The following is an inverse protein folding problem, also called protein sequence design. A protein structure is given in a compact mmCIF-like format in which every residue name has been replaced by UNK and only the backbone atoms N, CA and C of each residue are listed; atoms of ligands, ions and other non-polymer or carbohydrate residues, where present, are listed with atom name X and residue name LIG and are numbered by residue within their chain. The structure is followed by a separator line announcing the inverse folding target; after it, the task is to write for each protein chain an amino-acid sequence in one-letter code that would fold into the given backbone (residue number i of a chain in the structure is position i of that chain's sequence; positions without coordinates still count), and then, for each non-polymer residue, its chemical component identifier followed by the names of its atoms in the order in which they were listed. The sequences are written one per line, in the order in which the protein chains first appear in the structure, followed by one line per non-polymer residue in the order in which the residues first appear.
data_IF_954881816067
#
_entry.id   IF_954881816067
#
_cell.length_a   1.000
_cell.length_b   1.000
_cell.length_c   1.000
_cell.angle_alpha   90.00
_cell.angle_beta   90.00
_cell.angle_gamma   90.00
#
_symmetry.space_group_name_H-M   'P 1'
#
loop_
_entity.id
_entity.type
_entity.pdbx_description
1 polymer ?
#
# COMPACT_ATOMS: atom_id res chain seq x y z
N UNK A 1 -46.43 -0.34 -11.96
CA UNK A 1 -46.43 1.12 -12.72
C UNK A 1 -45.97 1.99 -11.99
N UNK A 2 -44.49 1.96 -11.58
CA UNK A 2 -43.91 3.61 -11.78
C UNK A 2 -42.57 3.73 -12.42
N UNK A 3 -42.24 4.19 -13.16
CA UNK A 3 -40.85 4.85 -13.94
C UNK A 3 -40.04 5.79 -12.98
N UNK A 4 -39.36 5.32 -12.69
CA UNK A 4 -38.72 6.28 -11.87
C UNK A 4 -37.71 6.84 -13.45
N UNK A 5 -37.90 7.99 -13.30
CA UNK A 5 -37.20 8.86 -14.10
C UNK A 5 -35.86 8.72 -13.86
N UNK A 6 -34.91 8.92 -14.95
CA UNK A 6 -33.70 8.81 -15.11
C UNK A 6 -33.38 10.14 -14.85
N UNK A 7 -32.59 10.43 -14.05
CA UNK A 7 -32.51 12.22 -13.91
C UNK A 7 -31.20 12.11 -14.76
N UNK A 8 -31.73 12.80 -15.85
CA UNK A 8 -30.39 13.09 -17.32
C UNK A 8 -29.25 13.97 -16.34
N UNK A 9 -28.46 13.44 -16.64
CA UNK A 9 -26.43 14.02 -15.94
C UNK A 9 -26.71 14.96 -15.74
N UNK A 10 -26.42 16.08 -14.10
CA UNK A 10 -25.52 17.23 -14.02
C UNK A 10 -24.43 17.03 -14.44
N UNK A 11 -23.87 17.52 -15.88
CA UNK A 11 -22.19 17.70 -15.91
C UNK A 11 -21.39 18.02 -15.06
N UNK A 12 -20.89 16.86 -14.43
CA UNK A 12 -19.87 16.73 -13.13
C UNK A 12 -18.96 17.94 -13.49
N UNK A 13 -18.62 18.47 -12.26
CA UNK A 13 -17.81 19.84 -12.84
C UNK A 13 -16.30 18.73 -12.81
N UNK A 14 -15.87 19.69 -13.97
CA UNK A 14 -14.01 18.88 -14.01
C UNK A 14 -13.71 18.48 -12.77
N UNK A 15 -12.58 17.53 -12.90
CA UNK A 15 -12.08 17.31 -11.78
C UNK A 15 -10.73 17.45 -11.81
N UNK A 16 -10.15 18.23 -10.54
CA UNK A 16 -9.17 18.90 -9.65
C UNK A 16 -8.13 17.81 -9.53
N UNK A 17 -6.80 17.93 -9.06
CA UNK A 17 -6.29 17.08 -8.85
C UNK A 17 -5.78 16.99 -7.05
N UNK A 18 -6.78 18.29 -6.79
CA UNK A 18 -6.81 17.57 -5.61
C UNK A 18 -7.92 17.01 -4.64
N UNK A 19 -9.19 17.49 -5.89
CA UNK A 19 -10.26 16.76 -5.90
C UNK A 19 -10.33 15.26 -5.68
N UNK A 20 -9.29 15.07 -7.09
CA UNK A 20 -9.04 13.08 -7.23
C UNK A 20 -8.76 13.06 -6.27
N UNK A 21 -7.58 13.43 -5.73
CA UNK A 21 -6.54 12.89 -4.43
C UNK A 21 -7.27 12.57 -2.99
N UNK A 22 -8.44 13.68 -2.84
CA UNK A 22 -9.37 13.58 -1.89
C UNK A 22 -10.21 12.34 -1.72
N UNK A 23 -10.92 12.39 -3.10
CA UNK A 23 -12.37 11.09 -3.59
C UNK A 23 -11.39 10.00 -3.05
N UNK A 24 -9.98 9.64 -4.23
CA UNK A 24 -9.06 8.64 -4.02
C UNK A 24 -9.37 8.11 -2.34
N UNK A 25 -8.36 8.64 -1.55
CA UNK A 25 -8.34 8.59 -0.52
C UNK A 25 -9.52 8.33 0.78
N UNK A 26 -10.72 8.90 0.50
CA UNK A 26 -12.11 8.55 1.00
C UNK A 26 -12.30 7.26 0.98
N UNK A 27 -12.25 6.90 -0.57
CA UNK A 27 -12.80 5.49 -1.16
C UNK A 27 -11.29 3.99 -0.73
N UNK A 28 -9.90 4.36 -1.05
CA UNK A 28 -9.11 3.69 -0.82
C UNK A 28 -9.39 2.36 0.01
N UNK A 29 -9.93 1.22 -0.76
CA UNK A 29 -10.32 -0.39 0.10
C UNK A 29 -8.63 -0.62 0.82
N UNK A 30 -7.49 0.18 0.09
CA UNK A 30 -6.29 0.04 0.61
C UNK A 30 -5.97 0.46 2.31
N UNK A 31 -6.40 1.78 2.10
CA UNK A 31 -6.11 2.38 3.20
C UNK A 31 -7.57 1.96 4.36
N UNK A 32 -8.53 1.18 4.06
CA UNK A 32 -9.51 0.73 4.82
C UNK A 32 -8.77 -0.58 5.41
N UNK A 33 -8.19 -1.30 4.09
CA UNK A 33 -7.59 -2.67 4.78
C UNK A 33 -6.52 -2.41 6.08
N UNK A 34 -5.84 -1.02 5.80
CA UNK A 34 -4.38 -0.96 6.93
C UNK A 34 -5.12 -0.37 8.20
N UNK A 35 -6.00 0.48 7.51
CA UNK A 35 -7.25 1.09 9.47
C UNK A 35 -7.93 0.07 10.04
N UNK A 36 -8.46 -1.14 9.34
CA UNK A 36 -8.80 -2.63 10.40
C UNK A 36 -7.95 -3.31 10.34
N UNK A 37 -6.65 -3.57 10.05
CA UNK A 37 -5.17 -4.04 10.45
C UNK A 37 -4.46 -3.33 11.91
N UNK A 38 -4.62 -1.96 11.99
CA UNK A 38 -4.44 -1.34 12.88
C UNK A 38 -5.60 -1.13 14.11
N UNK A 39 -6.67 -1.23 13.62
CA UNK A 39 -7.82 -1.68 14.87
C UNK A 39 -7.68 -3.03 15.32
N UNK A 40 -7.26 -4.24 14.85
CA UNK A 40 -7.03 -5.28 14.64
C UNK A 40 -5.96 -5.44 15.81
N UNK A 41 -4.66 -4.90 15.95
CA UNK A 41 -4.10 -4.42 16.63
C UNK A 41 -4.19 -4.06 17.82
N UNK A 42 -5.00 -2.73 17.86
CA UNK A 42 -5.55 -2.38 19.04
C UNK A 42 -6.30 -3.54 19.97
N UNK A 43 -7.03 -4.39 19.57
CA UNK A 43 -7.82 -4.99 20.10
C UNK A 43 -6.61 -6.39 20.75
N UNK A 44 -5.86 -6.63 20.07
CA UNK A 44 -5.06 -7.51 20.33
C UNK A 44 -3.69 -7.11 21.72
N UNK A 45 -4.02 -5.83 21.44
CA UNK A 45 -3.34 -5.02 22.60
C UNK A 45 -3.84 -5.00 24.26
N UNK A 46 -4.82 -5.18 23.75
CA UNK A 46 -6.35 -5.16 24.80
C UNK A 46 -5.90 -6.24 25.66
N UNK A 47 -6.17 -7.58 24.32
CA UNK A 47 -6.28 -9.21 24.61
C UNK A 47 -5.01 -9.39 25.77
N UNK A 48 -3.77 -8.41 25.15
CA UNK A 48 -2.65 -8.54 25.58
C UNK A 48 -2.28 -8.31 27.43
N UNK A 49 -3.41 -7.40 27.38
CA UNK A 49 -3.75 -6.74 28.98
C UNK A 49 -4.75 -7.92 29.72
N UNK A 50 -5.41 -8.98 29.08
CA UNK A 50 -5.88 -9.56 30.04
C UNK A 50 -5.37 -10.62 30.90
N UNK A 51 -4.01 -10.79 30.18
CA UNK A 51 -2.88 -11.72 31.07
C UNK A 51 -2.81 -11.15 32.02
N UNK A 52 -2.68 -10.05 32.47
CA UNK A 52 -2.76 -9.29 34.22
C UNK A 52 -3.97 -9.71 34.88
N UNK A 53 -5.43 -9.74 34.64
CA UNK A 53 -6.31 -9.68 35.58
C UNK A 53 -6.59 -11.84 35.71
N UNK A 54 -7.36 -12.41 36.69
CA UNK A 54 -7.33 -14.18 37.20
C UNK A 54 -8.04 -14.46 35.90
N UNK A 55 -7.66 -15.41 35.29
CA UNK A 55 -8.74 -16.36 34.48
C UNK A 55 -9.64 -17.23 35.54
N UNK A 56 -10.94 -17.36 34.65
CA UNK A 56 -12.28 -18.39 35.59
C UNK A 56 -12.00 -19.37 34.29
N UNK A 57 -12.04 -20.83 34.64
CA UNK A 57 -11.82 -21.96 33.88
C UNK A 57 -12.82 -22.67 34.47
N UNK A 58 -13.82 -23.46 33.52
CA UNK A 58 -14.41 -24.47 34.10
C UNK A 58 -14.43 -25.69 32.99
N UNK A 59 -13.99 -26.94 33.89
CA UNK A 59 -13.92 -28.37 33.40
C UNK A 59 -14.83 -29.14 33.97
N UNK A 60 -15.03 -30.00 32.85
CA UNK A 60 -16.03 -31.25 33.48
C UNK A 60 -15.13 -32.63 32.80
N UNK A 61 -14.97 -33.89 33.21
CA UNK A 61 -14.12 -34.93 33.26
C UNK A 61 -15.49 -35.81 33.02
N UNK A 62 -15.48 -36.94 32.29
CA UNK A 62 -16.27 -38.42 32.73
C UNK A 62 -15.16 -39.58 32.17
N UNK A 63 -14.84 -40.73 32.96
CA UNK A 63 -14.13 -41.46 32.79
C UNK A 63 -15.07 -42.80 33.06
N UNK A 64 -14.72 -44.06 32.13
CA UNK A 64 -15.37 -44.64 32.40
C UNK A 64 -14.76 -45.86 31.92
N UNK A 65 -13.78 -46.81 33.49
CA UNK A 65 -12.74 -47.90 33.06
C UNK A 65 -13.51 -49.34 33.08
N UNK A 66 -12.84 -49.34 32.36
CA UNK A 66 -13.54 -50.80 31.51
C UNK A 66 -12.66 -52.38 32.39
N UNK A 67 -11.89 -52.09 32.55
CA UNK A 67 -11.40 -53.34 33.93
C UNK A 67 -11.82 -52.88 35.20
N UNK A 68 -12.50 -54.14 36.07
CA UNK A 68 -12.28 -53.40 37.75
C UNK A 68 -11.38 -53.34 38.10
N UNK A 69 -10.92 -52.93 39.11
CA UNK A 69 -9.79 -52.57 40.29
C UNK A 69 -10.17 -52.30 41.28
N UNK A 70 -9.95 -53.85 41.80
CA UNK A 70 -10.29 -53.64 43.41
C UNK A 70 -9.14 -53.44 44.36
N UNK A 71 -9.18 -52.62 45.37
CA UNK A 71 -8.19 -52.56 45.87
C UNK A 71 -8.28 -53.43 47.64
N UNK A 72 -7.01 -54.26 47.52
CA UNK A 72 -7.17 -55.11 48.49
C UNK A 72 -5.93 -54.56 49.27
N UNK A 73 -6.40 -54.68 50.62
CA UNK A 73 -5.91 -54.19 51.92
C UNK A 73 -5.99 -55.59 52.81
N UNK A 74 -5.82 -56.91 52.21
CA UNK A 74 -5.45 -58.09 53.19
C UNK A 74 -7.20 -58.82 52.96
N UNK A 75 -6.75 -60.17 54.03
CA UNK A 75 -7.59 -61.43 53.54
C UNK A 75 -9.11 -60.77 54.38
N UNK A 76 -9.88 -60.54 53.58
CA UNK A 76 -11.17 -60.11 53.89
C UNK A 76 -11.28 -58.76 53.67
N UNK A 77 -10.38 -57.94 53.26
CA UNK A 77 -10.34 -56.17 52.99
C UNK A 77 -10.45 -55.96 51.72
N UNK A 78 -11.13 -56.42 50.42
CA UNK A 78 -11.33 -55.74 49.49
C UNK A 78 -12.24 -54.57 49.10
N UNK A 79 -11.64 -53.70 48.72
CA UNK A 79 -13.03 -52.62 48.61
C UNK A 79 -13.28 -52.45 46.95
N UNK A 80 -14.11 -52.97 46.79
CA UNK A 80 -14.59 -52.85 45.38
C UNK A 80 -14.58 -50.95 44.63
N UNK A 81 -14.20 -50.62 43.68
CA UNK A 81 -13.89 -49.35 43.45
C UNK A 81 -14.68 -49.43 41.84
N UNK A 82 -15.82 -47.93 42.01
CA UNK A 82 -16.31 -47.89 41.23
C UNK A 82 -16.28 -47.45 39.58
N UNK A 83 -16.67 -48.09 38.93
CA UNK A 83 -16.10 -47.68 37.07
C UNK A 83 -16.28 -46.32 36.55
N UNK A 84 -16.72 -45.72 37.19
CA UNK A 84 -17.49 -44.24 36.78
C UNK A 84 -16.93 -43.47 37.56
N UNK A 85 -15.94 -42.35 37.15
CA UNK A 85 -15.61 -41.35 37.98
C UNK A 85 -15.74 -39.90 37.00
N UNK A 86 -16.58 -38.72 37.82
CA UNK A 86 -16.87 -37.95 37.57
C UNK A 86 -16.07 -36.44 38.03
N UNK A 87 -16.25 -35.37 37.33
CA UNK A 87 -15.62 -34.50 37.89
C UNK A 87 -15.73 -33.18 37.51
N UNK A 88 -16.45 -32.03 38.36
CA UNK A 88 -17.14 -30.76 37.58
C UNK A 88 -16.20 -29.94 38.35
N UNK A 89 -15.13 -29.18 37.80
CA UNK A 89 -14.23 -28.06 38.36
C UNK A 89 -14.61 -26.72 38.06
N UNK A 90 -14.39 -25.55 38.81
CA UNK A 90 -14.57 -24.13 38.83
C UNK A 90 -12.99 -23.88 39.01
N UNK A 91 -12.27 -23.17 38.08
CA UNK A 91 -10.50 -22.83 38.56
C UNK A 91 -10.87 -21.30 38.92
N UNK A 92 -10.10 -20.82 39.71
CA UNK A 92 -9.52 -19.49 39.32
C UNK A 92 -8.42 -18.85 39.91
N UNK A 93 -7.67 -18.82 38.66
CA UNK A 93 -6.13 -18.65 38.84
C UNK A 93 -5.48 -17.12 37.84
N UNK A 94 -4.75 -16.71 39.24
CA UNK A 94 -3.72 -15.38 39.09
C UNK A 94 -2.40 -15.37 39.27
N UNK A 95 -1.48 -15.93 38.19
CA UNK A 95 -0.03 -15.12 37.91
C UNK A 95 0.44 -13.85 38.32
N UNK A 96 0.90 -14.29 39.72
CA UNK A 96 1.46 -13.53 40.98
C UNK A 96 2.95 -12.68 40.11
N UNK A 97 4.18 -13.83 39.59
CA UNK A 97 5.60 -13.17 39.29
C UNK A 97 5.44 -14.15 37.59
N UNK A 98 4.98 -13.88 36.71
CA UNK A 98 5.26 -14.90 35.30
C UNK A 98 6.72 -14.64 34.54
N UNK A 99 8.03 -14.39 35.58
CA UNK A 99 9.20 -14.00 34.87
C UNK A 99 9.30 -13.42 33.97
N UNK A 100 7.94 -12.11 34.25
CA UNK A 100 8.51 -11.01 33.21
C UNK A 100 7.81 -11.23 31.90
N UNK A 101 6.75 -12.82 31.35
CA UNK A 101 6.46 -12.81 30.13
C UNK A 101 5.23 -11.86 30.09
N UNK A 102 4.03 -12.09 31.04
CA UNK A 102 2.80 -11.00 30.65
C UNK A 102 3.12 -9.55 30.36
N UNK A 103 4.36 -9.07 31.19
CA UNK A 103 4.61 -7.41 31.01
C UNK A 103 5.77 -8.01 29.52
N UNK A 104 6.34 -8.57 28.99
CA UNK A 104 7.06 -8.42 27.92
C UNK A 104 5.88 -8.69 26.55
N UNK A 105 4.76 -9.61 26.99
CA UNK A 105 4.12 -9.79 25.77
C UNK A 105 2.96 -8.58 25.44
N UNK A 106 2.67 -8.04 26.69
CA UNK A 106 1.79 -6.55 26.27
C UNK A 106 2.85 -5.51 25.96
N UNK A 107 4.18 -5.59 26.22
CA UNK A 107 4.75 -4.36 25.06
C UNK A 107 5.00 -4.61 23.92
N UNK A 108 4.92 -5.66 24.00
CA UNK A 108 5.71 -6.10 22.40
C UNK A 108 4.12 -5.96 21.54
N UNK A 109 3.33 -6.04 22.42
CA UNK A 109 1.32 -5.99 21.16
C UNK A 109 1.76 -4.43 20.90
N UNK A 110 1.93 -3.71 22.39
CA UNK A 110 1.86 -1.82 22.32
C UNK A 110 2.86 -1.78 20.51
N UNK A 111 4.19 -2.31 20.64
CA UNK A 111 5.58 -1.94 19.75
C UNK A 111 4.77 -2.36 18.46
N UNK A 112 4.04 -3.51 18.07
CA UNK A 112 2.98 -4.08 16.87
C UNK A 112 2.02 -3.13 16.68
N UNK A 113 1.28 -2.50 17.71
CA UNK A 113 0.32 -1.74 17.28
C UNK A 113 0.43 -0.67 16.60
N UNK A 114 2.00 0.41 17.16
CA UNK A 114 2.46 1.20 16.58
C UNK A 114 2.92 1.13 15.06
N UNK A 115 4.07 -0.44 14.88
CA UNK A 115 4.55 -0.41 13.53
C UNK A 115 2.76 -1.14 12.59
N UNK A 116 1.50 -0.81 13.07
CA UNK A 116 0.55 -1.00 12.07
C UNK A 116 0.04 0.19 12.18
N UNK A 117 0.31 1.19 12.93
CA UNK A 117 -0.07 2.68 13.00
C UNK A 117 0.75 2.80 11.22
N UNK A 118 2.06 3.01 11.72
CA UNK A 118 2.70 3.84 10.48
C UNK A 118 3.06 3.02 9.35
N UNK A 119 2.21 1.56 9.60
CA UNK A 119 2.20 1.20 8.30
C UNK A 119 1.33 1.15 7.64
N UNK A 120 -0.37 1.96 8.35
CA UNK A 120 -1.34 2.57 8.02
C UNK A 120 -0.75 4.23 6.89
N UNK A 121 0.04 4.53 7.45
CA UNK A 121 0.80 5.56 6.87
C UNK A 121 1.07 5.73 6.27
N UNK A 122 2.18 4.76 5.49
CA UNK A 122 2.77 4.05 4.58
C UNK A 122 2.12 3.98 3.29
N UNK A 123 1.00 3.04 3.58
CA UNK A 123 -0.17 2.64 2.56
C UNK A 123 -0.69 4.19 2.38
N UNK A 124 -1.29 5.22 2.91
CA UNK A 124 -1.55 6.05 2.60
C UNK A 124 -0.69 7.05 1.42
N UNK A 125 0.69 6.98 2.36
CA UNK A 125 1.79 7.77 1.56
C UNK A 125 1.81 7.14 -0.25
N UNK A 126 2.02 6.24 -0.33
CA UNK A 126 2.14 4.82 -1.74
C UNK A 126 0.17 5.37 -2.46
N UNK A 127 -0.54 5.73 -1.55
CA UNK A 127 -1.69 6.13 -2.48
C UNK A 127 -1.78 7.54 -3.29
N UNK A 128 -1.37 8.20 -2.22
CA UNK A 128 -1.29 9.85 -2.68
C UNK A 128 -0.42 9.90 -3.61
N UNK A 129 0.98 9.37 -3.97
CA UNK A 129 2.00 9.01 -4.70
C UNK A 129 1.20 8.42 -6.19
N UNK A 130 0.41 7.19 -6.07
CA UNK A 130 0.04 6.57 -7.08
C UNK A 130 -1.20 7.30 -7.86
N UNK A 131 -2.23 8.30 -7.02
CA UNK A 131 -3.12 9.03 -7.37
C UNK A 131 -2.56 10.32 -7.94
N UNK A 132 -1.77 10.98 -7.57
CA UNK A 132 -1.17 11.97 -8.60
C UNK A 132 0.02 11.38 -9.75
N UNK A 133 0.41 10.36 -9.93
CA UNK A 133 0.94 9.88 -11.17
C UNK A 133 -0.56 9.41 -12.13
N UNK A 134 -1.33 9.26 -11.43
CA UNK A 134 -2.52 8.27 -12.53
C UNK A 134 -3.28 9.46 -13.15
N UNK A 135 -3.26 11.23 -12.18
CA UNK A 135 -3.77 12.26 -12.10
C UNK A 135 -2.93 12.68 -13.42
N UNK A 136 -1.90 12.85 -13.68
CA UNK A 136 -0.92 13.70 -14.40
C UNK A 136 -0.77 12.84 -15.68
N UNK A 137 -0.78 11.30 -15.28
CA UNK A 137 -0.71 10.64 -16.67
C UNK A 137 -2.36 10.72 -17.88
N UNK A 138 -3.08 11.14 -16.93
CA UNK A 138 -4.65 11.09 -17.72
C UNK A 138 -4.51 12.84 -18.59
N UNK A 139 -3.76 13.79 -18.02
CA UNK A 139 -4.02 14.99 -17.90
C UNK A 139 -3.18 14.77 -19.37
N UNK A 140 -1.67 14.35 -19.56
CA UNK A 140 -0.91 14.15 -20.39
C UNK A 140 -1.57 13.17 -21.19
N UNK A 141 -1.93 12.37 -21.20
CA UNK A 141 -3.04 11.49 -22.12
C UNK A 141 -3.91 12.26 -23.14
N UNK A 142 -4.57 12.99 -22.61
CA UNK A 142 -5.41 14.06 -22.65
C UNK A 142 -4.62 15.60 -23.77
N UNK A 143 -3.57 15.60 -23.28
CA UNK A 143 -2.97 16.32 -24.22
C UNK A 143 -2.20 16.21 -25.14
N UNK A 144 -1.86 15.21 -25.38
CA UNK A 144 -1.74 14.16 -26.77
C UNK A 144 -2.68 13.87 -27.39
N UNK A 145 -3.90 13.52 -27.21
CA UNK A 145 -4.97 13.64 -27.66
C UNK A 145 -5.26 15.09 -28.68
N UNK A 146 -5.42 15.87 -27.79
CA UNK A 146 -5.55 17.02 -28.40
C UNK A 146 -4.75 17.57 -29.81
N UNK A 147 -3.47 17.57 -29.09
CA UNK A 147 -2.38 17.51 -30.47
C UNK A 147 -2.40 16.54 -31.56
N UNK A 148 -2.74 15.57 -31.59
CA UNK A 148 -3.54 14.42 -32.66
C UNK A 148 -4.56 14.94 -33.25
N UNK A 149 -5.30 15.59 -32.39
CA UNK A 149 -6.53 16.22 -33.20
C UNK A 149 -5.83 17.34 -34.52
N UNK A 150 -5.29 18.25 -33.59
CA UNK A 150 -4.84 19.42 -34.13
C UNK A 150 -3.94 19.11 -35.48
N UNK A 151 -2.98 17.77 -35.11
CA UNK A 151 -2.31 17.31 -36.50
C UNK A 151 -3.00 16.64 -37.47
N UNK A 152 -4.17 16.30 -37.58
CA UNK A 152 -5.14 15.50 -38.24
C UNK A 152 -5.57 16.66 -39.02
N UNK A 153 -6.04 17.64 -38.10
CA UNK A 153 -6.57 18.88 -39.11
C UNK A 153 -5.61 19.69 -39.80
N UNK A 154 -4.76 19.87 -39.65
CA UNK A 154 -3.33 20.28 -40.42
C UNK A 154 -3.01 19.48 -41.51
N UNK A 155 -2.84 17.80 -41.43
CA UNK A 155 -2.60 17.44 -42.51
C UNK A 155 -4.04 17.17 -43.47
N UNK A 156 -5.21 17.68 -43.13
CA UNK A 156 -6.52 17.40 -43.76
C UNK A 156 -6.71 18.74 -44.43
N UNK A 157 -5.98 19.32 -44.16
CA UNK A 157 -6.12 20.89 -45.04
C UNK A 157 -5.39 20.55 -46.01
N UNK A 158 -3.99 20.55 -45.87
CA UNK A 158 -2.71 19.79 -46.94
C UNK A 158 -3.52 19.10 -47.71
N UNK A 159 -4.21 18.31 -47.54
CA UNK A 159 -4.73 17.19 -48.42
C UNK A 159 -5.22 17.47 -49.10
N UNK A 160 -6.77 18.48 -49.11
CA UNK A 160 -7.50 19.25 -49.45
C UNK A 160 -6.92 20.26 -50.81
N UNK A 161 -5.78 20.96 -50.07
CA UNK A 161 -4.99 21.81 -51.31
C UNK A 161 -4.26 20.86 -52.38
N UNK A 162 -3.75 19.81 -51.74
CA UNK A 162 -3.47 19.22 -53.26
C UNK A 162 -4.22 18.29 -54.17
N UNK A 163 -5.37 18.60 -53.24
CA UNK A 163 -6.10 17.31 -54.17
C UNK A 163 -6.46 18.19 -55.19
N UNK A 164 -7.09 19.45 -54.68
CA UNK A 164 -7.26 20.70 -55.99
C UNK A 164 -6.21 21.17 -56.83
N UNK A 165 -4.71 20.65 -56.33
CA UNK A 165 -4.18 21.27 -57.59
C UNK A 165 -3.69 19.90 -58.44
N UNK A 166 -3.71 18.70 -57.77
CA UNK A 166 -4.11 17.59 -58.24
C UNK A 166 -5.17 17.77 -60.05
N UNK A 167 -6.19 18.14 -59.51
CA UNK A 167 -7.28 18.16 -60.10
C UNK A 167 -7.09 19.28 -61.22
N UNK A 168 -6.25 19.97 -61.11
CA UNK A 168 -5.79 21.59 -62.00
C UNK A 168 -4.65 21.28 -62.46
N UNK A 169 -4.15 20.08 -62.53
CA UNK A 169 -3.01 19.13 -63.00
C UNK A 169 -1.73 19.57 -62.82
N UNK A 170 -1.25 20.48 -61.31
CA UNK A 170 -0.50 21.75 -61.15
C UNK A 170 0.74 20.59 -60.25
N UNK A 171 0.52 19.51 -59.58
CA UNK A 171 1.03 18.47 -58.80
C UNK A 171 0.99 16.97 -59.86
N UNK A 172 1.95 16.04 -59.30
CA UNK A 172 2.29 14.86 -59.39
C UNK A 172 0.63 14.13 -58.37
N UNK A 173 0.55 12.83 -59.29
CA UNK A 173 -0.15 11.72 -58.45
C UNK A 173 0.81 11.05 -57.04
N UNK A 174 1.69 10.96 -57.51
CA UNK A 174 2.72 10.93 -56.44
C UNK A 174 3.06 11.85 -54.77
N UNK A 175 2.69 12.76 -55.27
CA UNK A 175 2.83 14.03 -53.76
C UNK A 175 1.38 14.26 -53.01
N UNK A 176 0.67 13.92 -54.17
CA UNK A 176 -1.32 13.78 -53.61
C UNK A 176 -1.35 12.19 -52.33
N UNK A 177 -0.87 10.83 -53.67
CA UNK A 177 -0.63 10.03 -52.84
C UNK A 177 0.03 10.17 -51.30
N UNK A 178 1.31 10.73 -51.22
CA UNK A 178 2.08 10.70 -49.96
C UNK A 178 1.10 11.36 -49.11
N UNK A 179 0.83 12.64 -48.99
CA UNK A 179 -0.28 13.09 -48.35
C UNK A 179 -1.49 12.37 -47.68
N UNK A 180 -2.45 11.57 -48.56
CA UNK A 180 -3.40 10.55 -48.16
C UNK A 180 -2.88 9.85 -47.51
N UNK A 181 -1.59 9.19 -47.51
CA UNK A 181 -1.08 7.97 -46.48
C UNK A 181 -0.61 9.25 -45.58
N UNK A 182 -0.16 9.99 -45.32
CA UNK A 182 0.19 10.49 -44.20
C UNK A 182 -0.98 11.29 -43.48
N UNK A 183 -2.22 11.15 -43.92
CA UNK A 183 -3.36 11.69 -43.73
C UNK A 183 -4.21 10.40 -42.49
N UNK A 184 -3.98 9.34 -43.30
CA UNK A 184 -4.32 7.71 -42.97
C UNK A 184 -3.29 7.82 -41.80
N UNK A 185 -2.15 7.91 -41.87
CA UNK A 185 -1.15 7.86 -40.28
C UNK A 185 -1.70 8.44 -39.20
N UNK A 186 -1.77 9.92 -39.46
CA UNK A 186 -2.41 10.91 -38.56
C UNK A 186 -3.78 10.54 -37.59
N UNK A 187 -4.67 9.96 -38.91
CA UNK A 187 -5.82 9.62 -38.15
C UNK A 187 -5.53 8.12 -36.97
N UNK A 188 -5.04 6.80 -37.85
CA UNK A 188 -4.64 5.85 -37.14
C UNK A 188 -3.86 6.27 -35.12
N UNK A 189 -2.97 7.20 -35.80
CA UNK A 189 -2.10 7.60 -34.19
C UNK A 189 -3.47 8.76 -33.37
N UNK A 190 -4.62 9.32 -33.66
CA UNK A 190 -5.37 10.17 -33.40
C UNK A 190 -6.41 8.98 -32.58
N UNK A 191 -6.22 8.00 -33.33
CA UNK A 191 -7.39 7.04 -32.61
C UNK A 191 -6.55 5.80 -31.64
N UNK A 192 -5.19 5.96 -31.40
CA UNK A 192 -4.46 5.28 -30.63
C UNK A 192 -4.22 6.09 -29.09
N UNK A 193 -4.06 7.60 -29.31
CA UNK A 193 -3.57 8.40 -28.45
C UNK A 193 -5.33 8.58 -27.50
N UNK A 194 -6.83 8.47 -28.77
CA UNK A 194 -7.86 8.74 -27.79
C UNK A 194 -7.72 7.24 -26.97
N UNK A 195 -7.53 5.81 -27.66
CA UNK A 195 -8.10 4.93 -26.72
C UNK A 195 -6.99 5.16 -25.22
N UNK A 196 -5.63 5.62 -25.61
CA UNK A 196 -4.59 5.45 -24.37
C UNK A 196 -5.78 6.75 -23.25
N UNK A 197 -5.93 7.64 -23.66
CA UNK A 197 -6.94 8.60 -22.85
C UNK A 197 -8.23 7.71 -22.31
N UNK A 198 -8.55 7.59 -23.24
CA UNK A 198 -9.97 6.62 -22.55
C UNK A 198 -9.81 5.27 -21.15
N UNK A 199 -8.46 4.39 -21.74
CA UNK A 199 -7.75 3.73 -20.30
C UNK A 199 -7.60 4.60 -19.48
N UNK A 200 -6.71 5.74 -19.61
CA UNK A 200 -6.10 6.78 -18.28
C UNK A 200 -7.44 7.06 -17.42
N UNK A 201 -8.54 7.22 -18.47
CA UNK A 201 -10.15 7.79 -17.59
C UNK A 201 -10.38 6.64 -16.45
N UNK A 202 -10.02 5.40 -17.52
CA UNK A 202 -10.81 4.38 -16.57
C UNK A 202 -10.10 3.73 -15.15
N UNK A 203 -9.39 4.21 -15.53
CA UNK A 203 -7.78 3.78 -14.30
C UNK A 203 -8.25 4.79 -12.98
N UNK A 204 -8.55 6.64 -13.29
CA UNK A 204 -8.90 7.30 -12.85
C UNK A 204 -10.12 7.00 -11.78
N UNK A 205 -11.20 6.61 -12.51
CA UNK A 205 -12.26 5.87 -11.81
C UNK A 205 -12.40 4.74 -11.05
N UNK A 206 -11.33 3.93 -11.56
CA UNK A 206 -11.46 2.81 -10.62
C UNK A 206 -10.78 3.60 -9.30
N UNK A 207 -10.07 4.17 -9.41
CA UNK A 207 -9.42 4.65 -7.88
C UNK A 207 -10.09 5.53 -7.22
N UNK A 208 -11.02 6.68 -7.70
CA UNK A 208 -12.08 7.31 -7.12
C UNK A 208 -13.07 6.10 -6.61
N UNK A 209 -13.10 5.12 -7.15
CA UNK A 209 -13.92 3.69 -6.86
C UNK A 209 -15.82 4.24 -7.72
N UNK A 210 -15.32 4.79 -8.54
CA UNK A 210 -16.63 4.89 -9.08
C UNK A 210 -16.53 3.86 -10.76
N UNK A 211 -17.62 3.88 -11.00
CA UNK A 211 -17.50 2.75 -12.49
C UNK A 211 -16.72 3.59 -13.60
N UNK A 212 -16.15 2.24 -14.16
CA UNK A 212 -14.89 2.93 -15.18
C UNK A 212 -15.15 3.24 -16.26
N UNK A 213 -16.30 2.93 -16.82
CA UNK A 213 -16.83 3.79 -17.79
C UNK A 213 -17.42 4.96 -17.72
N UNK A 214 -17.62 5.39 -16.34
CA UNK A 214 -18.45 6.84 -16.13
C UNK A 214 -17.94 8.00 -16.88
N UNK A 215 -18.16 8.87 -17.50
CA UNK A 215 -17.59 9.64 -18.00
C UNK A 215 -16.98 11.16 -16.84
N UNK A 216 -15.73 11.04 -17.11
CA UNK A 216 -15.24 12.30 -15.91
C UNK A 216 -14.26 13.08 -17.07
N UNK A 217 -14.45 14.42 -16.66
CA UNK A 217 -13.60 15.10 -17.11
C UNK A 217 -12.53 15.90 -16.55
N UNK A 218 -11.06 15.84 -16.59
CA UNK A 218 -9.89 16.85 -15.97
C UNK A 218 -10.05 17.53 -16.27
N UNK A 219 -9.84 18.88 -15.04
CA UNK A 219 -9.87 19.98 -15.07
C UNK A 219 -8.71 20.79 -15.50
N UNK A 220 -7.23 20.32 -14.70
CA UNK A 220 -6.02 20.92 -14.65
C UNK A 220 -4.90 20.34 -16.21
N UNK A 221 -4.64 21.53 -16.61
CA UNK A 221 -3.91 21.32 -17.85
C UNK A 221 -2.68 20.83 -17.29
N UNK A 222 -2.24 19.78 -18.32
CA UNK A 222 -0.90 19.55 -18.44
C UNK A 222 0.35 20.64 -18.16
N UNK A 223 0.18 21.40 -19.17
CA UNK A 223 1.05 22.63 -18.78
C UNK A 223 1.55 23.30 -17.84
N UNK A 224 0.32 23.38 -16.36
CA UNK A 224 0.86 24.12 -15.46
C UNK A 224 2.07 23.34 -14.63
N UNK A 225 3.56 24.15 -14.88
CA UNK A 225 4.34 24.08 -14.03
C UNK A 225 4.68 23.90 -12.90
N UNK A 226 4.86 23.54 -11.84
CA UNK A 226 5.33 23.75 -10.75
C UNK A 226 6.07 24.76 -10.31
N UNK A 227 6.20 25.28 -9.66
CA UNK A 227 7.84 25.67 -8.92
C UNK A 227 8.67 24.76 -7.95
N UNK A 228 9.57 24.61 -8.27
CA UNK A 228 10.93 23.61 -7.45
C UNK A 228 10.58 24.06 -5.91
N UNK A 229 10.58 22.65 -4.90
CA UNK A 229 9.76 22.91 -3.58
C UNK A 229 11.46 23.58 -3.07
N UNK A 230 11.13 23.33 -2.22
CA UNK A 230 12.58 23.66 -1.24
C UNK A 230 13.26 22.55 -0.87
N UNK A 231 14.54 22.15 -1.10
CA UNK A 231 15.18 20.79 -0.65
C UNK A 231 15.21 21.06 0.83
N UNK A 232 14.82 19.06 0.51
CA UNK A 232 14.34 18.84 2.08
C UNK A 232 16.22 17.68 2.03
N UNK A 233 16.89 18.03 3.11
CA UNK A 233 17.73 17.31 3.58
C UNK A 233 16.96 15.87 4.07
N UNK A 234 18.57 14.98 3.81
CA UNK A 234 18.20 13.49 4.42
C UNK A 234 17.94 13.33 5.78
N UNK A 235 18.18 14.00 6.71
CA UNK A 235 17.87 13.77 8.62
C UNK A 235 16.12 14.12 8.25
N UNK A 236 15.79 15.07 7.85
CA UNK A 236 14.78 15.58 8.06
C UNK A 236 13.75 14.55 7.19
N UNK A 237 13.67 13.85 6.31
CA UNK A 237 13.21 12.90 5.53
C UNK A 237 13.28 11.75 6.31
N UNK A 238 14.40 11.19 7.21
CA UNK A 238 14.23 10.31 7.76
C UNK A 238 13.53 10.01 9.25
N UNK A 239 12.80 11.33 9.66
CA UNK A 239 12.07 11.68 10.54
C UNK A 239 10.68 11.68 10.30
N UNK A 240 10.01 12.42 8.62
CA UNK A 240 9.11 11.92 7.95
C UNK A 240 8.26 10.89 7.48
N UNK A 241 9.46 9.85 7.68
CA UNK A 241 9.26 8.31 6.64
C UNK A 241 8.89 7.50 7.77
N UNK A 242 7.38 7.08 7.62
CA UNK A 242 6.94 5.73 8.01
C UNK A 242 7.50 4.72 8.15
N UNK A 243 8.55 4.29 6.99
CA UNK A 243 8.75 2.86 6.50
C UNK A 243 10.42 2.71 7.47
N UNK A 244 11.27 4.10 7.96
CA UNK A 244 12.48 4.33 8.58
C UNK A 244 12.04 4.05 9.93
N UNK A 245 10.25 4.78 10.38
CA UNK A 245 9.62 4.46 12.24
C UNK A 245 9.43 2.61 12.06
N UNK A 246 8.75 2.62 10.94
CA UNK A 246 8.70 0.83 11.18
C UNK A 246 10.07 0.22 11.66
N UNK A 247 11.00 0.41 10.59
CA UNK A 247 12.74 -0.43 11.02
C UNK A 247 13.22 0.05 12.29
N UNK A 248 12.74 1.02 12.78
CA UNK A 248 13.26 1.30 14.62
C UNK A 248 12.77 0.63 15.74
N UNK A 249 11.45 0.90 15.30
CA UNK A 249 10.08 -0.35 15.84
C UNK A 249 10.45 -1.42 15.91
N UNK A 250 10.15 -2.29 14.68
CA UNK A 250 11.07 -3.63 14.71
C UNK A 250 12.51 -3.88 15.49
N UNK A 251 13.35 -3.18 15.70
CA UNK A 251 14.64 -3.29 16.44
C UNK A 251 14.05 -3.71 18.15
N UNK A 252 12.97 -2.29 18.41
CA UNK A 252 12.13 -2.34 19.81
C UNK A 252 11.61 -3.49 20.09
N UNK A 253 10.89 -4.09 19.31
CA UNK A 253 10.34 -5.06 19.00
C UNK A 253 11.24 -6.58 19.49
N UNK A 254 12.41 -6.63 18.88
CA UNK A 254 13.08 -7.75 18.74
C UNK A 254 13.91 -7.91 20.49
N UNK A 255 14.32 -6.73 20.70
CA UNK A 255 14.53 -6.31 22.29
C UNK A 255 13.34 -6.91 22.87
N UNK A 256 11.99 -7.00 23.03
CA UNK A 256 11.17 -7.54 23.83
C UNK A 256 11.34 -8.81 23.74
N UNK A 257 11.07 -9.54 22.29
CA UNK A 257 11.56 -11.16 21.46
C UNK A 257 12.58 -11.58 22.57
N UNK A 258 14.04 -11.10 22.81
CA UNK A 258 14.84 -11.35 23.68
C UNK A 258 14.51 -11.54 24.97
N UNK A 259 13.51 -10.94 25.46
CA UNK A 259 13.37 -10.34 27.44
C UNK A 259 12.51 -11.63 27.36
N UNK A 260 11.33 -11.77 26.46
CA UNK A 260 10.18 -12.91 26.16
C UNK A 260 11.25 -14.39 26.21
N UNK A 261 12.44 -14.67 25.41
CA UNK A 261 12.93 -15.80 25.42
C UNK A 261 13.65 -16.04 26.96
N UNK A 262 14.06 -14.91 27.56
CA UNK A 262 14.78 -14.94 28.99
C UNK A 262 13.51 -15.66 30.29
N UNK A 263 12.60 -14.84 29.74
CA UNK A 263 11.42 -15.43 30.61
C UNK A 263 10.77 -16.64 30.73
N UNK A 264 11.12 -16.99 29.67
CA UNK A 264 10.45 -18.56 29.60
C UNK A 264 11.57 -19.45 30.80
N UNK A 265 12.53 -18.85 30.88
CA UNK A 265 13.66 -19.45 32.06
C UNK A 265 13.29 -19.21 33.78
N UNK A 266 12.59 -18.14 33.84
CA UNK A 266 12.41 -17.28 35.17
C UNK A 266 11.06 -17.80 35.84
N UNK A 267 11.57 -18.04 37.24
CA UNK A 267 10.43 -18.42 37.80
C UNK A 267 8.75 -18.07 37.43
N UNK A 268 8.22 -18.33 37.89
CA UNK A 268 6.84 -18.49 37.82
C UNK A 268 5.82 -18.82 39.07
N UNK A 269 5.32 -17.81 39.49
CA UNK A 269 4.10 -17.96 40.86
C UNK A 269 2.61 -17.84 40.37
N UNK A 270 1.85 -18.77 40.73
CA UNK A 270 0.86 -18.84 40.74
C UNK A 270 -0.16 -18.80 41.81
N UNK A 271 -1.48 -18.46 42.17
CA UNK A 271 -2.47 -18.44 43.19
C UNK A 271 -3.26 -18.73 42.30
N UNK A 272 -4.30 -19.21 43.35
CA UNK A 272 -5.71 -19.69 43.03
C UNK A 272 -6.79 -20.32 43.92
N UNK A 273 -7.74 -20.60 43.33
CA UNK A 273 -8.87 -21.43 44.18
C UNK A 273 -9.46 -21.91 43.34
N UNK A 274 -9.69 -23.50 43.52
CA UNK A 274 -10.36 -24.09 42.75
C UNK A 274 -11.39 -25.11 43.74
N UNK A 275 -12.94 -25.32 42.98
CA UNK A 275 -13.84 -25.87 43.75
C UNK A 275 -13.77 -27.22 42.41
N UNK A 276 -13.75 -28.20 43.33
CA UNK A 276 -14.55 -29.70 42.25
C UNK A 276 -15.39 -30.15 42.93
N UNK A 277 -16.50 -30.93 42.38
CA UNK A 277 -17.61 -31.55 42.22
C UNK A 277 -17.32 -32.66 41.64
N UNK A 278 -17.12 -34.10 42.80
CA UNK A 278 -17.00 -35.61 41.79
C UNK A 278 -16.67 -36.78 42.36
N UNK A 279 -16.43 -37.58 41.81
CA UNK A 279 -16.07 -38.51 42.68
C UNK A 279 -15.20 -38.44 43.54
N UNK A 280 -14.96 -39.16 44.80
CA UNK A 280 -13.68 -39.14 45.88
C UNK A 280 -12.07 -39.30 45.07
N UNK A 281 -11.59 -39.46 45.95
CA UNK A 281 -10.12 -39.79 45.23
C UNK A 281 -10.11 -41.60 45.51
N UNK A 282 -10.74 -41.97 46.16
CA UNK A 282 -10.60 -43.54 46.40
C UNK A 282 -12.37 -43.56 45.99
N UNK A 283 -12.61 -43.87 44.83
CA UNK A 283 -13.73 -44.01 43.92
C UNK A 283 -14.20 -45.43 44.47
N UNK A 284 -14.83 -45.53 46.05
CA UNK A 284 -15.28 -46.73 46.38
C UNK A 284 -16.67 -46.82 45.79
N UNK A 285 -16.99 -47.97 45.37
CA UNK A 285 -18.94 -48.64 44.51
C UNK A 285 -19.84 -47.82 46.02
N UNK A 286 -20.75 -46.84 45.62
CA UNK A 286 -21.90 -46.61 46.54
C UNK A 286 -20.92 -45.18 47.27
N UNK A 287 -20.29 -44.80 47.32
CA UNK A 287 -19.58 -43.45 47.54
C UNK A 287 -20.41 -42.23 46.80
N UNK A 288 -20.85 -41.51 47.68
CA UNK A 288 -21.18 -40.09 47.23
C UNK A 288 -20.39 -39.33 47.03
N UNK A 289 -20.83 -38.58 46.21
CA UNK A 289 -20.37 -37.11 45.41
C UNK A 289 -19.84 -35.96 46.15
N UNK A 290 -18.29 -35.42 46.20
CA UNK A 290 -17.94 -34.80 47.04
C UNK A 290 -17.71 -33.31 46.33
N UNK A 291 -17.96 -32.01 47.50
CA UNK A 291 -17.33 -31.06 47.03
C UNK A 291 -16.17 -30.79 47.46
N UNK A 292 -15.19 -30.29 46.93
CA UNK A 292 -13.53 -30.05 47.78
C UNK A 292 -13.08 -28.72 47.15
N UNK A 293 -13.68 -27.80 47.47
CA UNK A 293 -13.17 -26.38 47.62
C UNK A 293 -11.33 -26.37 48.24
N UNK A 294 -10.48 -25.83 47.63
CA UNK A 294 -9.22 -26.03 47.68
C UNK A 294 -8.34 -24.81 47.33
N UNK A 295 -7.63 -23.80 47.80
CA UNK A 295 -6.96 -22.59 47.70
C UNK A 295 -5.42 -23.37 47.45
N UNK A 296 -4.96 -22.88 46.28
CA UNK A 296 -3.51 -23.36 46.31
C UNK A 296 -2.53 -22.25 45.37
N UNK A 297 -1.06 -22.31 45.99
CA UNK A 297 0.03 -21.83 45.33
C UNK A 297 1.00 -22.29 44.79
N UNK A 298 1.16 -22.12 43.44
CA UNK A 298 2.48 -22.99 42.06
C UNK A 298 3.27 -22.25 42.29
N UNK A 299 4.37 -22.55 42.56
CA UNK A 299 5.84 -22.15 42.29
C UNK A 299 6.23 -22.91 41.20
N UNK A 300 6.99 -22.58 40.09
CA UNK A 300 7.47 -23.40 38.84
C UNK A 300 8.85 -22.46 38.80
N UNK A 301 9.81 -23.35 39.03
CA UNK A 301 11.43 -22.93 38.77
C UNK A 301 12.00 -23.71 37.84
N UNK A 302 12.09 -23.72 36.41
CA UNK A 302 12.61 -24.64 35.42
C UNK A 302 14.92 -24.25 35.81
N UNK A 303 14.85 -25.37 36.73
CA UNK A 303 16.43 -25.07 37.47
C UNK A 303 17.64 -25.53 36.14
N UNK A 304 17.20 -26.13 35.29
CA UNK A 304 18.83 -27.11 34.24
C UNK A 304 17.59 -27.43 32.62
N UNK A 305 18.19 -26.67 31.57
CA UNK A 305 17.59 -27.44 30.67
C UNK A 305 18.60 -27.16 29.20
N UNK A 306 20.24 -28.06 29.72
CA UNK A 306 21.03 -28.38 28.51
C UNK A 306 21.49 -26.99 27.97
N UNK A 307 21.65 -26.05 29.12
CA UNK A 307 22.46 -24.57 28.05
C UNK A 307 21.04 -23.99 26.93
N UNK A 308 19.59 -24.52 27.25
CA UNK A 308 18.58 -24.00 25.95
C UNK A 308 18.62 -22.30 26.02
N UNK A 309 18.44 -21.83 27.09
CA UNK A 309 18.60 -20.43 27.58
C UNK A 309 19.24 -19.72 26.84
N UNK A 310 20.79 -20.17 26.97
CA UNK A 310 21.39 -19.48 26.04
C UNK A 310 21.79 -19.32 24.50
N UNK A 311 21.26 -20.46 24.12
CA UNK A 311 21.19 -21.00 22.52
C UNK A 311 20.27 -20.31 22.35
N UNK A 312 18.67 -20.07 22.60
CA UNK A 312 17.55 -19.43 22.55
C UNK A 312 18.07 -17.86 22.26
N UNK A 313 18.82 -17.72 23.36
CA UNK A 313 19.05 -15.87 23.64
C UNK A 313 20.10 -15.70 22.52
N UNK A 314 20.96 -16.34 22.45
CA UNK A 314 21.96 -16.02 21.40
C UNK A 314 21.24 -15.79 20.21
N UNK A 315 20.41 -17.10 19.63
CA UNK A 315 19.64 -16.85 18.43
C UNK A 315 18.86 -15.50 18.30
N UNK A 316 18.15 -15.22 18.94
CA UNK A 316 17.10 -13.56 19.29
C UNK A 316 17.95 -12.36 19.22
N UNK A 317 19.71 -12.60 19.71
CA UNK A 317 20.37 -11.30 19.44
C UNK A 317 20.95 -11.14 18.01
N UNK A 318 21.28 -12.66 17.71
CA UNK A 318 21.65 -12.70 15.77
C UNK A 318 20.52 -11.89 15.27
N UNK A 319 19.03 -12.16 15.62
CA UNK A 319 17.80 -11.78 14.79
C UNK A 319 18.23 -9.97 15.05
N UNK A 320 18.66 -9.61 16.08
CA UNK A 320 18.62 -8.24 16.29
C UNK A 320 19.10 -7.07 15.63
N UNK A 321 20.45 -7.79 15.19
CA UNK A 321 21.35 -7.77 14.32
C UNK A 321 21.10 -7.70 13.29
N UNK A 322 20.63 -8.53 12.61
CA UNK A 322 20.20 -8.73 11.41
C UNK A 322 19.04 -7.83 11.66
N UNK A 323 18.17 -7.57 12.37
CA UNK A 323 17.08 -6.26 12.23
C UNK A 323 17.90 -4.81 12.18
N UNK A 324 19.10 -4.69 12.89
CA UNK A 324 20.05 -3.50 12.92
C UNK A 324 20.26 -2.87 11.67
N UNK A 325 21.45 -4.27 11.00
CA UNK A 325 21.93 -4.20 9.87
C UNK A 325 20.39 -3.72 8.68
N UNK A 326 19.60 -4.25 9.14
CA UNK A 326 18.02 -4.06 7.87
C UNK A 326 17.69 -2.41 7.98
N UNK A 327 17.56 -1.65 9.20
CA UNK A 327 17.58 -0.47 9.52
C UNK A 327 18.80 0.72 8.89
N UNK A 328 19.99 0.02 9.40
CA UNK A 328 20.70 0.77 8.34
C UNK A 328 21.18 0.70 6.93
N UNK A 329 20.62 -0.46 6.22
CA UNK A 329 19.93 -0.65 4.95
C UNK A 329 18.49 0.20 4.21
N UNK A 330 17.72 0.10 5.20
CA UNK A 330 16.27 1.07 4.94
C UNK A 330 16.96 2.62 5.12
N UNK A 331 17.86 2.99 6.00
CA UNK A 331 18.77 3.81 5.55
C UNK A 331 19.17 4.53 4.17
N UNK A 332 20.07 4.05 4.00
CA UNK A 332 20.55 3.73 2.82
C UNK A 332 19.90 4.31 1.63
N UNK A 333 18.64 3.48 1.54
CA UNK A 333 17.74 3.37 0.32
C UNK A 333 17.05 4.70 0.30
N UNK A 334 16.63 5.13 1.75
CA UNK A 334 16.03 6.44 1.90
C UNK A 334 17.19 7.72 1.11
N UNK A 335 18.19 7.33 1.87
CA UNK A 335 19.32 8.35 1.05
C UNK A 335 19.31 8.47 -0.23
N UNK A 336 19.74 7.20 -0.91
CA UNK A 336 19.65 7.07 -2.32
C UNK A 336 18.59 7.60 -3.27
N UNK A 337 16.93 7.68 -2.18
CA UNK A 337 15.71 7.63 -2.87
C UNK A 337 15.51 9.30 -3.07
N UNK A 338 15.74 9.79 -1.67
CA UNK A 338 15.78 11.41 -1.41
C UNK A 338 16.50 12.24 -2.38
N UNK A 339 18.26 11.20 -3.23
CA UNK A 339 19.42 12.10 -3.46
C UNK A 339 18.90 12.14 -5.54
N UNK A 340 18.49 10.97 -5.47
CA UNK A 340 17.53 10.46 -6.75
C UNK A 340 16.61 11.27 -7.65
N UNK A 341 15.76 11.55 -6.55
CA UNK A 341 14.27 12.05 -6.67
C UNK A 341 14.49 13.90 -6.31
N UNK A 342 15.51 14.23 -6.36
CA UNK A 342 15.89 15.70 -6.32
C UNK A 342 16.44 15.72 -7.43
N UNK A 343 17.52 15.09 -7.82
CA UNK A 343 18.01 15.29 -9.17
C UNK A 343 17.08 15.08 -10.23
N UNK A 344 16.29 14.04 -10.22
CA UNK A 344 15.54 14.14 -11.35
C UNK A 344 14.33 15.29 -11.08
N UNK A 345 13.93 15.73 -9.89
CA UNK A 345 13.10 16.75 -10.40
C UNK A 345 14.13 17.73 -10.99
N UNK A 346 14.85 18.43 -10.13
CA UNK A 346 15.96 19.73 -10.90
C UNK A 346 15.91 19.65 -12.09
N UNK A 347 16.54 17.76 -12.82
CA UNK A 347 17.04 18.19 -14.39
C UNK A 347 15.88 18.37 -15.55
N UNK A 348 14.34 17.52 -14.81
CA UNK A 348 13.30 17.63 -15.19
C UNK A 348 12.72 19.06 -15.66
N UNK A 349 12.98 19.71 -14.31
CA UNK A 349 12.06 21.32 -14.43
C UNK A 349 13.29 21.99 -15.96
N UNK A 350 14.50 21.79 -15.72
CA UNK A 350 14.98 22.34 -16.75
C UNK A 350 15.04 21.95 -18.09
N UNK A 351 14.69 20.52 -18.67
CA UNK A 351 14.44 20.08 -19.50
C UNK A 351 13.06 20.31 -20.04
N UNK A 352 12.31 21.18 -18.98
CA UNK A 352 10.91 21.56 -19.22
C UNK A 352 11.23 23.04 -20.77
N UNK A 353 12.53 23.51 -19.85
CA UNK A 353 12.44 25.40 -21.00
C UNK A 353 13.27 24.74 -22.43
N UNK A 354 13.97 23.84 -22.02
CA UNK A 354 14.62 23.11 -23.75
C UNK A 354 13.35 22.47 -24.72
N UNK A 355 12.48 21.77 -24.15
CA UNK A 355 11.64 20.89 -24.99
C UNK A 355 10.51 22.37 -25.66
N UNK A 356 10.09 23.33 -24.80
CA UNK A 356 9.48 24.28 -25.29
C UNK A 356 10.15 25.07 -25.80
N UNK A 357 11.86 25.46 -25.79
CA UNK A 357 12.15 25.95 -27.11
C UNK A 357 12.13 24.97 -28.30
N UNK A 358 12.48 24.15 -27.94
CA UNK A 358 12.75 23.27 -29.52
C UNK A 358 11.41 23.17 -29.87
N UNK A 359 10.00 22.95 -29.31
CA UNK A 359 8.48 23.05 -30.29
C UNK A 359 8.40 24.20 -30.49
N UNK A 360 8.90 25.03 -30.23
CA UNK A 360 8.47 26.38 -30.72
C UNK A 360 9.26 26.63 -32.40
N UNK A 361 10.86 26.20 -32.11
CA UNK A 361 11.24 25.55 -33.08
C UNK A 361 10.61 25.47 -34.66
N UNK A 362 10.46 24.10 -33.82
CA UNK A 362 9.44 22.95 -35.02
C UNK A 362 8.35 23.55 -35.78
N UNK A 363 7.54 24.46 -34.69
CA UNK A 363 6.41 24.97 -34.87
C UNK A 363 6.75 26.03 -36.20
N UNK A 364 7.87 26.84 -35.72
CA UNK A 364 8.31 28.14 -36.63
C UNK A 364 8.98 27.48 -37.94
N UNK A 365 9.35 26.31 -37.97
CA UNK A 365 10.17 25.60 -39.29
C UNK A 365 9.31 25.34 -39.93
N UNK A 366 7.66 24.72 -39.27
CA UNK A 366 6.57 23.86 -40.29
C UNK A 366 6.08 25.19 -40.92
N UNK A 367 5.96 26.12 -40.08
CA UNK A 367 5.15 27.35 -40.62
C UNK A 367 6.27 28.27 -41.88
N UNK A 368 7.19 28.32 -41.89
CA UNK A 368 8.11 28.61 -42.74
C UNK A 368 7.85 27.38 -44.11
N UNK A 369 8.36 26.22 -44.05
CA UNK A 369 8.36 25.19 -44.73
C UNK A 369 6.81 25.27 -45.66
N UNK A 370 5.16 25.63 -44.34
CA UNK A 370 4.03 25.69 -45.36
C UNK A 370 3.96 26.52 -46.33
N UNK A 371 4.72 27.67 -45.94
CA UNK A 371 4.54 29.08 -46.32
C UNK A 371 5.63 28.59 -48.00
N UNK A 372 6.96 28.43 -48.02
CA UNK A 372 7.28 28.25 -48.94
C UNK A 372 6.89 27.35 -50.03
N UNK A 373 6.05 26.20 -49.78
CA UNK A 373 5.79 24.83 -50.24
C UNK A 373 4.46 25.90 -51.45
N UNK A 374 3.76 26.62 -50.76
CA UNK A 374 2.91 27.11 -51.28
C UNK A 374 3.50 28.53 -52.14
N UNK A 375 4.44 28.81 -52.08
CA UNK A 375 5.16 29.62 -53.24
C UNK A 375 5.82 28.65 -54.28
N UNK A 376 5.94 27.44 -54.22
CA UNK A 376 6.49 26.95 -55.01
C UNK A 376 7.95 26.48 -54.98
N UNK A 377 8.53 27.09 -53.90
CA UNK A 377 9.99 26.74 -53.82
C UNK A 377 10.24 25.61 -53.10
N UNK A 378 9.70 25.01 -52.35
CA UNK A 378 10.30 23.08 -51.94
C UNK A 378 9.15 22.00 -52.17
N UNK A 379 9.86 21.09 -52.04
CA UNK A 379 9.06 19.76 -52.53
C UNK A 379 7.76 19.82 -51.43
N UNK A 380 6.90 18.91 -51.37
CA UNK A 380 5.97 18.83 -50.39
C UNK A 380 6.64 17.56 -49.40
N UNK A 381 7.45 17.33 -49.83
CA UNK A 381 8.20 16.02 -48.70
C UNK A 381 8.61 17.29 -47.73
N UNK A 382 9.28 18.18 -47.69
CA UNK A 382 9.96 19.11 -46.64
C UNK A 382 9.20 19.48 -45.78
N UNK A 383 7.73 19.74 -46.24
CA UNK A 383 6.56 20.09 -45.42
C UNK A 383 6.11 19.02 -44.49
N UNK A 384 5.90 17.64 -45.01
CA UNK A 384 5.46 16.20 -44.40
C UNK A 384 6.94 16.44 -43.28
N UNK A 385 8.13 16.50 -43.65
CA UNK A 385 9.25 16.51 -42.86
C UNK A 385 9.15 16.83 -42.00
N UNK A 386 8.60 18.63 -41.48
CA UNK A 386 9.51 19.52 -40.99
C UNK A 386 7.57 19.35 -39.92
N UNK A 387 6.27 18.20 -40.67
CA UNK A 387 5.19 18.38 -40.04
C UNK A 387 5.60 17.11 -38.87
N UNK A 388 6.26 16.00 -39.42
CA UNK A 388 6.63 15.17 -38.74
C UNK A 388 7.49 15.89 -37.05
N UNK A 389 8.58 16.69 -38.18
CA UNK A 389 9.22 16.80 -36.05
C UNK A 389 8.97 17.70 -35.60
N UNK A 390 7.90 18.70 -35.99
CA UNK A 390 6.72 19.46 -35.12
C UNK A 390 5.77 18.12 -34.04
N UNK A 391 5.60 17.39 -35.01
CA UNK A 391 4.60 16.32 -33.50
C UNK A 391 5.23 15.92 -32.63
N UNK A 392 6.57 15.25 -33.13
CA UNK A 392 7.67 14.85 -32.17
C UNK A 392 8.14 15.73 -31.02
N UNK A 393 8.62 16.32 -31.00
CA UNK A 393 8.68 17.99 -30.48
C UNK A 393 7.75 18.09 -29.55
N UNK A 394 6.28 18.44 -29.81
CA UNK A 394 5.46 18.56 -29.18
C UNK A 394 4.92 17.43 -27.88
N UNK A 395 5.04 16.20 -29.14
CA UNK A 395 4.82 14.62 -27.89
C UNK A 395 5.90 15.01 -26.68
N UNK A 396 7.25 15.13 -26.75
CA UNK A 396 8.55 15.15 -26.18
C UNK A 396 8.53 16.43 -24.99
N UNK A 397 7.46 17.32 -25.70
CA UNK A 397 7.36 18.57 -24.51
C UNK A 397 6.11 18.15 -23.57
N UNK A 398 4.61 17.65 -24.01
CA UNK A 398 3.96 16.41 -22.60
C UNK A 398 4.37 15.90 -22.06
N UNK A 399 5.64 14.91 -22.60
CA UNK A 399 5.92 13.83 -22.01
C UNK A 399 7.21 14.40 -20.57
N UNK A 400 7.94 15.68 -21.20
CA UNK A 400 8.35 16.62 -20.23
C UNK A 400 8.01 17.09 -19.33
N UNK A 401 6.68 17.74 -19.47
CA UNK A 401 5.88 18.04 -18.14
C UNK A 401 4.92 16.89 -17.68
N UNK A 402 5.04 16.01 -18.16
CA UNK A 402 4.37 14.74 -17.18
C UNK A 402 5.69 14.21 -16.36
N UNK A 403 7.00 13.83 -16.61
CA UNK A 403 7.68 13.81 -15.99
C UNK A 403 8.40 14.66 -14.99
N UNK A 404 8.72 16.27 -15.32
CA UNK A 404 8.17 17.13 -13.92
C UNK A 404 7.22 16.87 -13.26
N UNK A 405 5.83 16.07 -13.11
CA UNK A 405 5.19 15.84 -12.14
C UNK A 405 5.07 14.74 -11.44
N UNK A 406 5.49 14.04 -12.19
CA UNK A 406 5.79 12.48 -11.40
C UNK A 406 7.29 12.66 -10.87
N UNK A 407 8.39 13.40 -11.06
CA UNK A 407 9.54 13.65 -10.52
C UNK A 407 9.29 14.67 -8.86
N UNK A 408 7.93 15.12 -9.73
CA UNK A 408 7.65 16.29 -7.98
C UNK A 408 6.73 15.39 -7.16
N UNK A 409 6.24 14.25 -7.37
CA UNK A 409 5.23 13.51 -6.77
C UNK A 409 6.11 12.53 -6.28
N UNK A 410 7.48 12.01 -6.27
CA UNK A 410 8.23 11.11 -6.05
C UNK A 410 8.88 11.64 -5.57
N UNK A 411 9.59 13.03 -5.38
CA UNK A 411 10.52 13.56 -4.62
C UNK A 411 9.70 14.04 -2.92
N UNK A 412 8.32 14.41 -3.18
CA UNK A 412 7.34 14.71 -1.96
C UNK A 412 7.32 13.00 -1.31
N UNK A 413 7.37 11.81 -1.74
CA UNK A 413 7.29 10.80 -1.57
C UNK A 413 8.59 9.99 -0.70
N UNK A 414 9.42 10.70 -1.37
CA UNK A 414 11.32 10.60 -1.00
C UNK A 414 11.61 11.35 0.46
N UNK A 415 10.63 12.92 0.29
CA UNK A 415 10.80 13.12 1.91
C UNK A 415 9.66 12.82 2.86
N UNK A 416 8.79 12.29 2.62
CA UNK A 416 7.69 11.95 3.90
C UNK A 416 6.89 13.42 3.75
N UNK A 417 6.73 14.12 2.75
CA UNK A 417 5.46 14.94 3.19
C UNK A 417 4.03 15.06 2.34
N UNK A 418 3.26 14.57 2.89
CA UNK A 418 1.91 14.44 2.22
C UNK A 418 1.49 16.02 2.30
N UNK A 419 1.10 16.49 0.70
CA UNK A 419 0.76 17.53 0.14
C UNK A 419 -0.67 17.10 -0.12
N UNK A 420 -1.85 17.57 1.17
CA UNK A 420 -3.51 17.26 0.67
C UNK A 420 -3.68 18.44 -0.09
N UNK A 421 -2.90 19.18 -0.29
CA UNK A 421 -2.71 20.13 -1.18
C UNK A 421 -3.07 20.00 -2.57
#
# INVERSE_FOLDING_TARGET
MLLGALSVGAQEKPVTAADYKQKVLEYSRQIKQSAEERIAMQHAIKAAKTAFFPAVDFSGSYQYRINKYDLDFGPGMAVEMDHNTYSLGATVSQPIYAGGQIYNNYKAAQIQGQIASEAEDLTTDNIVYAADLNYWSAAARKGMYDVMCQYVDIVQELANVLTTRFNDGQISKTDLLQVQSRLKEAELNKSAAYKDYQIALQNLNVLMGVPPMTPVEIADAITMVQPLPMHIGEEAALQNRPDFTISKLNIEYQKRQINLSKAKYNPTLAIGFQGTWGTPMLNVKGSDQLWTPAVFASLKIPLFRWGARFKEVNSQKAILRSKEYAMDYTRDQISQEVANSWTSLTENTKQINVAEEACKIAEENLDLNTFSYNEGKLPILDVLSAQLSWIQSYSSLIQTWYQQKASLAQYNKAVGIRRLQ
#
